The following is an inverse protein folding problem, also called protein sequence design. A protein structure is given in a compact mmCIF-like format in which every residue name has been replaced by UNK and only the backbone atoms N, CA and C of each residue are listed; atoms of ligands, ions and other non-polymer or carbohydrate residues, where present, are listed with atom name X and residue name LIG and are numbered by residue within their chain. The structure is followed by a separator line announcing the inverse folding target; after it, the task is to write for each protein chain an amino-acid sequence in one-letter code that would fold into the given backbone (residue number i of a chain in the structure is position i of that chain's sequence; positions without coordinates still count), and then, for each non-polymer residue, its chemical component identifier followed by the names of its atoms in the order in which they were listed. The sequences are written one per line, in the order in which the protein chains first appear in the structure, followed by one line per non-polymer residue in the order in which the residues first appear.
data_IF_075554383684
#
_entry.id   IF_075554383684
#
_cell.length_a   1.000
_cell.length_b   1.000
_cell.length_c   1.000
_cell.angle_alpha   90.00
_cell.angle_beta   90.00
_cell.angle_gamma   90.00
#
_symmetry.space_group_name_H-M   'P 1'
#
loop_
_entity.id
_entity.type
_entity.pdbx_description
1 polymer ?
#
# COMPACT_ATOMS: atom_id res chain seq x y z
N UNK A 1 -6.04 -12.84 1.36
CA UNK A 1 -6.30 -11.88 0.20
C UNK A 1 -6.65 -12.60 -0.94
N UNK A 2 -6.48 -12.82 -1.87
CA UNK A 2 -7.10 -13.68 -2.92
C UNK A 2 -8.76 -14.26 -2.36
N UNK A 3 -8.83 -14.66 -1.65
CA UNK A 3 -10.33 -14.78 -1.22
C UNK A 3 -11.36 -13.35 -1.25
N UNK A 4 -10.58 -12.79 -0.43
CA UNK A 4 -11.44 -11.37 -0.63
C UNK A 4 -11.86 -10.79 -1.50
N UNK A 5 -10.90 -10.52 -2.14
CA UNK A 5 -11.21 -9.70 -3.31
C UNK A 5 -11.90 -10.74 -4.34
N UNK A 6 -12.00 -12.19 -4.16
CA UNK A 6 -13.27 -12.75 -4.83
C UNK A 6 -14.71 -12.44 -4.26
N UNK A 7 -14.72 -12.29 -2.82
CA UNK A 7 -16.01 -12.21 -2.37
C UNK A 7 -16.23 -10.98 -2.14
N UNK A 8 -15.93 -9.68 -2.98
CA UNK A 8 -16.12 -8.22 -2.73
C UNK A 8 -15.78 -7.93 -1.32
N UNK A 9 -15.05 -7.95 -0.62
CA UNK A 9 -15.24 -7.50 1.47
C UNK A 9 -13.52 -6.87 0.98
N UNK A 10 -12.96 -6.26 0.31
CA UNK A 10 -11.49 -5.41 -0.08
C UNK A 10 -12.40 -4.03 0.71
N UNK A 11 -13.88 -3.57 0.22
CA UNK A 11 -13.62 -1.90 0.98
C UNK A 11 -14.30 -1.39 2.24
N UNK A 12 -15.10 -2.69 2.48
CA UNK A 12 -15.05 -2.85 4.38
C UNK A 12 -13.77 -3.29 4.92
N UNK A 13 -13.02 -3.65 4.52
CA UNK A 13 -11.31 -4.73 5.24
C UNK A 13 -10.82 -2.40 4.66
N UNK A 14 -10.50 -2.14 4.17
CA UNK A 14 -10.04 -0.86 4.16
C UNK A 14 -10.93 0.28 5.18
N UNK A 15 -11.90 0.27 5.33
CA UNK A 15 -12.77 1.10 6.37
C UNK A 15 -12.21 0.62 7.90
N UNK A 16 -12.29 -0.57 7.85
CA UNK A 16 -11.97 -0.89 9.31
C UNK A 16 -10.25 -0.55 9.43
N UNK A 17 -9.61 -1.15 8.34
CA UNK A 17 -8.01 -0.33 8.91
C UNK A 17 -7.86 1.25 8.75
N UNK A 18 -8.42 2.09 8.01
CA UNK A 18 -8.65 3.02 8.24
C UNK A 18 -9.27 4.04 9.46
N UNK A 19 -10.20 3.24 10.15
CA UNK A 19 -10.67 3.25 11.15
C UNK A 19 -9.72 3.16 12.63
N UNK A 20 -8.63 2.71 12.18
CA UNK A 20 -7.41 2.52 13.33
C UNK A 20 -6.51 3.68 13.19
N UNK A 21 -6.77 4.52 11.69
CA UNK A 21 -5.52 5.59 12.08
C UNK A 21 -6.16 6.68 12.95
N UNK A 22 -6.86 6.72 13.77
CA UNK A 22 -7.38 7.40 14.96
C UNK A 22 -5.82 7.19 16.03
N UNK A 23 -5.06 6.18 15.63
CA UNK A 23 -4.59 5.58 17.09
C UNK A 23 -2.83 6.27 16.79
N UNK A 24 -1.75 7.21 17.34
CA UNK A 24 -1.30 8.04 16.63
C UNK A 24 -0.09 6.93 17.07
N UNK A 25 0.11 5.92 17.46
CA UNK A 25 0.40 4.80 17.87
C UNK A 25 0.94 3.42 16.64
N UNK A 26 -0.36 3.36 15.44
CA UNK A 26 -1.09 2.43 14.53
C UNK A 26 -0.14 3.24 13.41
N UNK A 27 0.45 2.50 12.87
CA UNK A 27 1.01 1.98 11.26
C UNK A 27 -0.01 1.60 10.59
N UNK A 28 0.23 1.54 9.11
CA UNK A 28 -0.17 0.84 8.29
C UNK A 28 1.07 0.27 7.13
N UNK A 29 1.09 -0.83 6.88
CA UNK A 29 2.38 -1.16 5.36
C UNK A 29 1.10 -1.96 4.09
N UNK A 30 1.50 -0.33 3.33
CA UNK A 30 0.69 -0.58 2.12
C UNK A 30 1.48 -1.85 0.90
N UNK A 31 1.05 -2.82 1.22
CA UNK A 31 2.17 -4.20 0.43
C UNK A 31 0.81 -4.80 0.20
N UNK A 32 1.46 -5.56 -0.83
CA UNK A 32 0.15 -7.08 -1.35
C UNK A 32 -0.82 -6.38 -2.74
N UNK A 33 -0.43 -5.31 -2.59
CA UNK A 33 -1.97 -4.51 -3.65
C UNK A 33 -1.39 -5.34 -4.89
N UNK A 34 -0.53 -6.19 -5.95
CA UNK A 34 -1.07 -6.93 -7.51
C UNK A 34 -1.65 -7.95 -6.66
N UNK A 35 -1.94 -8.56 -5.51
CA UNK A 35 -2.45 -9.77 -4.97
C UNK A 35 -4.11 -9.41 -4.98
N UNK A 36 -4.65 -8.18 -4.62
CA UNK A 36 -5.95 -7.90 -4.29
C UNK A 36 -6.33 -6.78 -5.82
N UNK A 37 -5.60 -6.83 -6.54
CA UNK A 37 -6.65 -6.15 -7.72
C UNK A 37 -6.74 -8.03 -9.20
N UNK A 38 -7.86 -7.00 -9.34
CA UNK A 38 -8.32 -7.91 -10.89
C UNK A 38 -7.87 -7.48 -12.18
N UNK A 39 -7.53 -6.34 -11.88
CA UNK A 39 -6.84 -5.94 -13.28
C UNK A 39 -5.43 -6.09 -13.54
N UNK A 40 -4.71 -6.51 -14.51
CA UNK A 40 -3.43 -6.08 -14.91
C UNK A 40 -2.36 -5.08 -14.42
N UNK A 41 -1.38 -5.10 -14.14
CA UNK A 41 -0.77 -3.80 -14.07
C UNK A 41 -0.91 -2.95 -14.94
N UNK A 42 -1.31 -1.19 -14.70
CA UNK A 42 -0.95 -1.04 -12.97
C UNK A 42 -2.13 -1.07 -11.85
N UNK A 43 -3.02 -1.94 -12.34
CA UNK A 43 -3.74 -2.65 -10.75
C UNK A 43 -4.78 -1.05 -10.50
N UNK A 44 -5.23 -0.61 -11.70
CA UNK A 44 -6.10 0.81 -10.58
C UNK A 44 -7.06 0.40 -10.25
N UNK A 45 -7.67 -0.45 -10.06
CA UNK A 45 -9.01 -0.73 -9.02
C UNK A 45 -8.37 -0.77 -7.59
N UNK A 46 -6.86 -0.87 -7.37
CA UNK A 46 -6.72 -0.57 -6.45
C UNK A 46 -5.92 0.48 -5.81
N UNK A 47 -6.11 1.83 -6.55
CA UNK A 47 -5.28 2.42 -6.55
C UNK A 47 -6.21 3.48 -5.39
N UNK A 48 -7.60 3.63 -5.57
CA UNK A 48 -8.55 4.60 -5.16
C UNK A 48 -8.24 3.57 -2.91
N UNK A 49 -8.37 2.66 -3.11
CA UNK A 49 -7.80 1.96 -1.58
C UNK A 49 -6.79 2.03 -1.02
N UNK A 50 -5.66 2.23 -2.07
CA UNK A 50 -4.33 3.15 -1.56
C UNK A 50 -4.50 4.12 -0.92
N UNK A 51 -5.28 5.10 -1.63
CA UNK A 51 -5.27 6.74 -1.29
C UNK A 51 -6.05 6.88 -0.16
N UNK A 52 -7.05 6.14 0.15
CA UNK A 52 -8.02 6.20 1.12
C UNK A 52 -7.31 5.83 2.20
N UNK A 53 -6.21 4.72 2.54
CA UNK A 53 -5.24 4.24 3.53
C UNK A 53 -4.28 5.08 3.92
N UNK A 54 -3.96 6.28 2.40
CA UNK A 54 -2.57 7.07 2.66
C UNK A 54 -3.15 8.16 2.86
N UNK A 55 -4.43 8.91 2.63
CA UNK A 55 -5.26 9.58 3.66
C UNK A 55 -5.06 10.29 4.84
N UNK A 56 -5.56 8.70 5.39
CA UNK A 56 -6.07 8.57 6.54
C UNK A 56 -4.71 8.62 7.97
N UNK A 57 -3.41 7.44 7.41
CA UNK A 57 -2.10 7.73 8.08
C UNK A 57 -1.34 8.64 7.61
N UNK A 58 -1.54 9.25 6.48
CA UNK A 58 0.15 10.49 6.38
C UNK A 58 1.00 8.95 5.90
N UNK A 59 2.13 10.18 5.34
CA UNK A 59 3.30 9.66 4.50
C UNK A 59 4.18 9.08 6.28
N UNK A 60 4.32 9.43 6.62
CA UNK A 60 5.15 8.92 8.54
C UNK A 60 4.48 7.73 8.91
N UNK A 61 3.72 7.35 8.57
CA UNK A 61 2.90 6.10 9.41
C UNK A 61 2.59 4.93 7.93
N UNK A 62 2.89 5.31 6.80
CA UNK A 62 2.66 4.37 5.33
C UNK A 62 3.83 4.13 5.42
N UNK A 63 3.91 2.44 4.92
CA UNK A 63 5.31 1.47 4.69
C UNK A 63 5.17 0.40 3.33
N UNK A 64 5.95 0.88 2.70
CA UNK A 64 5.69 -0.13 1.12
C UNK A 64 6.42 -0.98 1.70
N UNK A 65 5.96 -2.05 0.97
CA UNK A 65 6.47 -3.98 1.17
C UNK A 65 5.92 -4.87 -0.53
N UNK A 66 6.84 -5.16 -0.58
CA UNK A 66 6.69 -5.97 -1.86
C UNK A 66 5.33 -7.00 -1.97
N UNK A 67 5.06 -8.09 -0.69
CA UNK A 67 4.64 -9.33 -0.57
C UNK A 67 5.06 -10.20 -1.92
N UNK A 68 6.27 -10.31 -2.04
CA UNK A 68 6.78 -11.28 -3.59
C UNK A 68 6.75 -12.62 -3.57
N UNK A 69 6.92 -13.01 -2.37
CA UNK A 69 6.59 -14.19 -2.04
C UNK A 69 5.36 -15.23 -2.53
N UNK A 70 4.15 -14.41 -1.79
CA UNK A 70 2.66 -14.57 -2.42
C UNK A 70 2.06 -14.31 -3.46
N UNK A 71 2.74 -13.80 -4.50
CA UNK A 71 2.49 -12.73 -5.64
C UNK A 71 3.43 -12.81 -6.81
N UNK A 72 4.29 -13.88 -6.78
CA UNK A 72 5.06 -13.95 -8.01
C UNK A 72 4.59 -13.63 -9.42
N UNK A 73 3.33 -14.51 -9.52
CA UNK A 73 2.42 -14.66 -11.25
C UNK A 73 2.08 -13.37 -11.48
N UNK A 74 1.73 -12.73 -10.36
CA UNK A 74 0.81 -11.31 -10.35
C UNK A 74 1.48 -9.98 -11.03
N UNK A 75 3.00 -9.62 -10.69
CA UNK A 75 3.80 -9.09 -11.31
C UNK A 75 5.26 -9.12 -11.16
N UNK A 76 6.13 -8.37 -11.63
CA UNK A 76 7.41 -8.28 -12.07
C UNK A 76 7.79 -7.41 -10.52
N UNK A 77 9.32 -7.81 -10.38
CA UNK A 77 9.80 -6.48 -9.22
C UNK A 77 10.00 -5.18 -9.54
N UNK A 78 10.08 -4.83 -10.80
CA UNK A 78 10.34 -3.73 -11.39
C UNK A 78 8.62 -3.14 -10.82
N UNK A 79 7.76 -3.83 -11.45
CA UNK A 79 6.33 -2.96 -11.26
C UNK A 79 5.75 -2.97 -9.84
N UNK A 80 6.37 -4.27 -8.96
CA UNK A 80 5.95 -3.36 -7.70
C UNK A 80 6.65 -2.34 -7.26
N UNK A 81 7.61 -1.55 -7.53
CA UNK A 81 8.36 -0.08 -7.53
C UNK A 81 7.53 0.99 -8.12
N UNK A 82 7.79 0.71 -9.36
CA UNK A 82 6.91 1.53 -10.25
C UNK A 82 5.59 1.79 -10.28
N UNK A 83 4.76 0.64 -9.63
CA UNK A 83 3.24 0.71 -9.08
C UNK A 83 2.93 2.21 -8.33
N UNK A 84 4.22 2.28 -6.90
CA UNK A 84 4.50 2.98 -6.42
C UNK A 84 4.50 4.14 -6.53
N UNK A 85 5.97 4.40 -7.71
CA UNK A 85 7.03 5.50 -7.71
C UNK A 85 6.23 6.14 -9.04
N UNK A 86 5.94 5.37 -9.69
CA UNK A 86 5.04 6.27 -10.90
C UNK A 86 3.58 6.22 -11.48
N UNK A 87 2.94 5.43 -10.42
CA UNK A 87 1.78 4.78 -11.24
C UNK A 87 0.53 5.38 -9.95
N UNK A 88 0.75 5.45 -8.94
CA UNK A 88 0.03 6.27 -7.71
C UNK A 88 0.38 7.78 -7.41
N UNK A 89 -0.37 8.42 -8.97
CA UNK A 89 -0.36 9.80 -8.87
C UNK A 89 -0.89 10.76 -7.78
N UNK A 90 -1.25 10.33 -6.72
CA UNK A 90 -1.46 11.05 -5.16
C UNK A 90 -0.06 11.44 -4.31
N UNK A 91 1.10 10.44 -4.62
CA UNK A 91 1.67 10.89 -4.11
C UNK A 91 2.81 11.33 -4.29
N UNK A 92 3.18 13.03 -4.15
CA UNK A 92 3.57 13.81 -4.10
C UNK A 92 5.90 12.97 -4.14
N UNK A 93 7.01 13.73 -4.89
CA UNK A 93 8.12 13.07 -4.67
C UNK A 93 8.57 12.73 -3.02
N UNK A 94 7.83 13.77 -2.02
CA UNK A 94 8.33 13.78 -0.63
C UNK A 94 7.57 12.64 -0.47
N UNK A 95 6.47 12.47 -0.69
CA UNK A 95 6.13 11.26 -0.17
C UNK A 95 5.86 9.70 -0.02
N UNK A 96 7.12 9.82 -1.78
CA UNK A 96 7.53 8.54 -1.81
C UNK A 96 8.78 8.51 -1.14
N UNK A 97 9.48 9.46 -0.82
CA UNK A 97 10.98 9.19 0.22
C UNK A 97 10.19 8.57 1.54
N UNK A 98 9.25 8.87 1.90
CA UNK A 98 8.54 8.72 3.13
C UNK A 98 7.84 6.82 3.18
N UNK A 99 7.14 6.93 2.40
CA UNK A 99 6.46 5.89 2.28
C UNK A 99 7.64 4.40 1.45
N UNK A 100 8.30 5.01 0.83
CA UNK A 100 9.46 3.95 0.48
C UNK A 100 10.48 3.33 1.12
N UNK A 101 11.02 4.35 2.42
CA UNK A 101 11.88 3.52 3.27
C UNK A 101 11.87 4.61 4.01
N UNK A 102 11.87 5.87 4.55
CA UNK A 102 12.29 6.36 5.65
C UNK A 102 11.51 6.97 6.38
N UNK A 103 9.95 6.26 6.50
CA UNK A 103 9.10 6.23 7.75
C UNK A 103 9.40 4.79 8.22
N UNK A 104 9.72 3.72 7.78
CA UNK A 104 10.01 2.61 8.71
C UNK A 104 11.60 2.97 9.55
N UNK A 105 12.41 3.46 8.46
CA UNK A 105 13.26 3.61 9.08
C UNK A 105 13.46 5.14 10.17
N UNK A 106 12.88 5.83 10.52
CA UNK A 106 12.49 6.17 11.69
C UNK A 106 12.06 5.42 12.72
N UNK A 107 10.42 4.78 12.49
CA UNK A 107 9.85 3.79 13.24
C UNK A 107 10.83 2.54 14.21
N UNK A 108 11.71 2.51 13.18
CA UNK A 108 12.93 1.28 14.20
C UNK A 108 13.81 1.84 14.63
N UNK A 109 13.92 3.08 14.38
CA UNK A 109 15.50 4.01 14.62
C UNK A 109 16.55 2.90 14.20
N UNK A 110 16.63 3.01 12.78
CA UNK A 110 17.71 2.10 11.48
C UNK A 110 18.34 3.60 11.11
N UNK A 111 19.41 3.33 11.68
CA UNK A 111 20.31 4.75 10.96
C UNK A 111 21.85 3.88 11.14
#
# INVERSE_FOLDING_TARGET
TAAMAKDNLIPAAVDQAVALAKYPNVSIKMSASPALSLESYPFRDVTEHLRRVFDAYGPQRCYWGTDLTNSFAKATYRQRITHFTEELSFLTESDKDWVMGRAILERLKWT
#
